data_IF_565181991143
#
_entry.id   IF_565181991143
#
_cell.length_a   1.000
_cell.length_b   1.000
_cell.length_c   1.000
_cell.angle_alpha   90.00
_cell.angle_beta   90.00
_cell.angle_gamma   90.00
#
_symmetry.space_group_name_H-M   'P 1'
#
loop_
_entity.id
_entity.type
_entity.pdbx_description
1 polymer ?
#
# COMPACT_ATOMS: atom_id res chain seq x y z
N UNK A 1 35.34 2.04 17.96
CA UNK A 1 35.91 3.55 18.54
C UNK A 1 35.29 4.13 17.83
N UNK A 2 33.93 4.64 18.62
CA UNK A 2 33.18 5.98 18.93
C UNK A 2 32.05 5.73 17.80
N UNK A 3 31.12 5.43 18.07
CA UNK A 3 29.73 5.82 17.71
C UNK A 3 29.62 7.57 17.67
N UNK A 4 29.06 8.07 16.87
CA UNK A 4 27.96 9.59 17.25
C UNK A 4 27.74 9.79 15.73
N UNK A 5 26.33 9.75 15.51
CA UNK A 5 24.97 10.01 15.17
C UNK A 5 24.38 10.87 14.62
N UNK A 6 22.94 10.21 14.40
CA UNK A 6 22.20 11.39 14.26
C UNK A 6 21.12 11.51 14.62
N UNK A 7 20.66 12.93 14.44
CA UNK A 7 19.72 13.92 14.97
C UNK A 7 18.32 13.42 14.99
N UNK A 8 17.54 13.58 16.36
CA UNK A 8 16.06 13.13 15.99
C UNK A 8 15.29 14.74 15.92
N UNK A 9 14.22 14.34 15.13
CA UNK A 9 13.26 14.99 14.81
C UNK A 9 12.34 15.35 16.03
N UNK A 10 12.20 17.04 15.61
CA UNK A 10 11.22 18.04 16.65
C UNK A 10 9.98 17.51 17.51
N UNK A 11 10.50 17.48 19.21
CA UNK A 11 9.95 16.89 20.25
C UNK A 11 8.56 18.49 20.08
N UNK A 12 7.25 18.33 20.24
CA UNK A 12 6.69 19.38 20.39
C UNK A 12 6.41 19.45 21.85
N UNK A 13 6.44 20.42 22.56
CA UNK A 13 6.22 20.66 23.83
C UNK A 13 5.00 21.01 24.19
N UNK A 14 4.29 19.59 25.39
CA UNK A 14 2.93 20.11 26.43
C UNK A 14 3.57 19.96 27.98
N UNK A 15 3.32 20.80 28.62
CA UNK A 15 4.09 21.21 29.91
C UNK A 15 3.65 20.06 31.07
N UNK A 16 4.90 19.48 31.81
CA UNK A 16 4.48 18.70 32.82
C UNK A 16 3.87 19.41 34.12
N UNK A 17 2.93 20.16 33.90
CA UNK A 17 2.17 20.06 35.71
C UNK A 17 0.81 19.53 36.23
N UNK A 18 1.27 18.43 36.72
CA UNK A 18 0.99 17.35 37.89
C UNK A 18 1.46 16.75 38.39
N UNK A 19 2.56 16.76 38.69
CA UNK A 19 3.58 16.00 39.66
C UNK A 19 4.19 17.04 40.91
N UNK A 20 3.78 18.62 40.56
CA UNK A 20 3.95 19.67 41.76
C UNK A 20 3.16 19.96 42.65
N UNK A 21 1.82 19.40 42.59
CA UNK A 21 1.03 19.56 43.27
C UNK A 21 0.66 18.49 44.33
N UNK A 22 1.36 16.93 44.41
CA UNK A 22 1.13 16.07 44.80
C UNK A 22 2.13 16.04 46.19
N UNK A 23 3.34 16.50 45.70
CA UNK A 23 4.80 16.39 46.96
C UNK A 23 4.60 17.46 47.48
N UNK A 24 3.69 19.04 47.46
CA UNK A 24 3.70 19.84 48.36
C UNK A 24 2.63 19.69 49.93
N UNK A 25 1.98 18.64 50.08
CA UNK A 25 0.67 18.66 50.81
C UNK A 25 1.39 17.47 51.42
N UNK A 26 2.85 17.04 51.69
CA UNK A 26 3.47 15.87 52.78
C UNK A 26 4.52 16.18 53.43
N UNK A 27 4.60 17.96 53.10
CA UNK A 27 5.68 18.28 53.97
C UNK A 27 5.26 19.77 55.24
N UNK A 28 3.90 19.76 55.01
CA UNK A 28 3.78 20.43 56.15
C UNK A 28 3.25 19.51 57.13
N UNK A 29 3.47 18.53 57.85
CA UNK A 29 2.98 17.86 58.75
C UNK A 29 4.04 17.08 59.61
N UNK A 30 5.25 17.42 59.36
CA UNK A 30 6.52 16.64 59.15
C UNK A 30 8.37 17.84 59.78
N UNK A 31 7.62 18.78 61.36
CA UNK A 31 8.61 19.65 61.77
C UNK A 31 7.53 19.86 63.42
N UNK A 32 7.83 19.68 64.57
CA UNK A 32 8.38 20.05 65.78
C UNK A 32 8.75 19.16 66.49
N UNK A 33 9.92 19.42 67.09
CA UNK A 33 10.53 18.88 68.03
C UNK A 33 10.30 19.27 69.28
N UNK A 34 10.88 18.52 70.48
CA UNK A 34 10.53 18.26 71.47
C UNK A 34 10.69 19.44 72.47
N UNK A 35 10.03 19.07 74.20
CA UNK A 35 10.45 19.74 75.58
C UNK A 35 9.18 19.97 76.17
N UNK A 36 8.58 19.40 76.99
CA UNK A 36 8.67 19.37 78.92
C UNK A 36 7.24 17.79 79.19
N UNK A 37 8.21 17.71 80.10
CA UNK A 37 7.22 16.80 81.27
C UNK A 37 6.59 17.96 81.89
N UNK A 38 5.64 18.11 82.69
CA UNK A 38 4.95 18.07 83.88
C UNK A 38 3.55 17.07 84.13
N UNK A 39 3.41 16.70 85.12
CA UNK A 39 2.29 15.76 85.61
C UNK A 39 0.82 16.29 85.77
N UNK A 40 -0.13 15.66 86.64
CA UNK A 40 -0.97 14.72 86.28
C UNK A 40 -2.57 14.86 86.11
N UNK A 41 -2.88 13.97 85.06
CA UNK A 41 -4.38 14.04 85.30
C UNK A 41 -5.51 13.45 84.28
N UNK A 42 -6.45 12.32 84.37
CA UNK A 42 -7.73 12.68 83.82
C UNK A 42 -7.76 11.82 82.35
N UNK A 43 -8.20 10.99 82.72
CA UNK A 43 -8.55 9.59 81.80
C UNK A 43 -9.46 10.39 81.05
N UNK A 44 -8.86 9.67 79.53
CA UNK A 44 -10.14 9.49 78.71
C UNK A 44 -9.06 8.57 77.42
N UNK A 45 -9.57 7.29 77.36
CA UNK A 45 -9.41 6.38 76.28
C UNK A 45 -10.29 7.14 74.66
N UNK A 46 -9.88 7.63 74.07
CA UNK A 46 -10.22 7.97 72.73
C UNK A 46 -9.87 6.49 71.49
N UNK A 47 -10.89 5.81 71.11
CA UNK A 47 -10.92 4.50 70.51
C UNK A 47 -10.95 5.50 68.93
N UNK A 48 -10.34 5.27 68.31
CA UNK A 48 -10.51 5.69 66.73
C UNK A 48 -11.73 4.85 66.16
N UNK A 49 -12.81 4.94 65.68
CA UNK A 49 -13.75 4.30 64.94
C UNK A 49 -12.89 3.79 63.44
N UNK A 50 -12.85 2.38 63.54
CA UNK A 50 -12.31 1.66 62.69
C UNK A 50 -13.46 1.65 61.77
N UNK A 51 -13.16 2.25 60.63
CA UNK A 51 -14.44 2.21 59.46
C UNK A 51 -14.90 0.42 58.84
N UNK A 52 -15.92 0.60 58.99
CA UNK A 52 -16.92 -0.80 58.60
C UNK A 52 -15.68 -1.16 56.55
N UNK A 53 -15.42 -2.40 57.08
CA UNK A 53 -15.27 -3.10 55.63
C UNK A 53 -16.11 -2.37 54.52
N UNK A 54 -15.33 -2.59 52.98
CA UNK A 54 -16.10 -1.93 52.15
C UNK A 54 -17.31 -3.32 51.91
N UNK A 55 -18.37 -2.89 51.27
CA UNK A 55 -19.37 -4.15 50.73
C UNK A 55 -18.85 -4.87 50.19
N UNK A 56 -19.11 -6.30 49.84
CA UNK A 56 -19.12 -6.99 48.51
C UNK A 56 -19.48 -6.43 47.63
N UNK A 57 -18.91 -6.44 46.28
CA UNK A 57 -19.14 -6.20 45.29
C UNK A 57 -20.57 -6.56 44.41
N UNK A 58 -21.69 -5.77 43.92
CA UNK A 58 -22.61 -6.20 43.84
C UNK A 58 -22.76 -6.41 41.77
N UNK A 59 -23.06 -7.43 41.12
CA UNK A 59 -23.60 -6.99 40.02
C UNK A 59 -23.80 -5.92 38.88
N UNK A 60 -24.85 -5.41 40.13
CA UNK A 60 -24.75 -3.87 39.43
C UNK A 60 -24.22 -2.85 38.99
N UNK A 61 -22.71 -3.07 39.78
CA UNK A 61 -21.46 -2.41 39.77
C UNK A 61 -21.07 -2.76 38.75
N UNK A 62 -21.18 -3.86 38.21
CA UNK A 62 -20.59 -3.86 36.79
C UNK A 62 -20.93 -3.67 35.29
N UNK A 63 -21.70 -3.19 35.51
CA UNK A 63 -22.45 -2.52 34.25
C UNK A 63 -21.44 -1.74 33.41
N UNK A 64 -20.70 -1.33 33.79
CA UNK A 64 -19.53 -0.67 32.57
C UNK A 64 -19.05 -2.09 31.98
N UNK A 65 -18.00 -2.69 33.13
CA UNK A 65 -17.71 -3.79 33.01
C UNK A 65 -18.32 -4.83 31.73
N UNK A 66 -19.47 -4.84 31.88
CA UNK A 66 -20.73 -5.52 30.95
C UNK A 66 -20.92 -5.12 29.61
N UNK A 67 -20.77 -3.96 29.66
CA UNK A 67 -20.93 -3.18 28.27
C UNK A 67 -19.71 -3.09 27.70
N UNK A 68 -18.58 -3.31 28.43
CA UNK A 68 -17.54 -3.35 27.56
C UNK A 68 -16.89 -5.44 27.08
N UNK A 69 -17.93 -5.60 28.10
CA UNK A 69 -17.70 -7.53 27.42
C UNK A 69 -18.72 -7.48 26.30
N UNK A 70 -19.85 -6.87 26.26
CA UNK A 70 -20.97 -6.80 25.58
C UNK A 70 -20.16 -6.33 24.10
N UNK A 71 -19.61 -5.15 24.26
CA UNK A 71 -18.37 -4.21 22.87
C UNK A 71 -17.76 -5.17 22.43
N UNK A 72 -16.57 -5.82 23.18
CA UNK A 72 -16.00 -6.67 22.94
C UNK A 72 -16.63 -8.01 22.38
N UNK A 73 -17.78 -8.37 22.35
CA UNK A 73 -18.44 -9.78 21.97
C UNK A 73 -18.77 -9.13 20.31
N UNK A 74 -19.49 -8.23 20.66
CA UNK A 74 -19.98 -7.43 19.25
C UNK A 74 -18.77 -7.54 18.37
N UNK A 75 -17.35 -6.53 18.80
CA UNK A 75 -16.56 -6.69 18.15
C UNK A 75 -15.60 -8.14 17.03
N UNK A 76 -15.74 -9.09 18.20
CA UNK A 76 -15.03 -10.47 17.75
C UNK A 76 -16.19 -10.58 16.60
N UNK A 77 -17.21 -10.66 16.67
CA UNK A 77 -18.51 -11.28 15.69
C UNK A 77 -18.79 -10.42 14.83
N UNK A 78 -18.47 -8.70 14.39
CA UNK A 78 -17.84 -8.38 12.96
C UNK A 78 -16.90 -8.91 12.43
N UNK A 79 -15.76 -9.13 13.48
CA UNK A 79 -14.12 -9.64 13.08
C UNK A 79 -14.55 -11.11 12.07
N UNK A 80 -15.26 -11.90 12.62
CA UNK A 80 -15.10 -13.23 12.46
C UNK A 80 -16.45 -13.72 11.05
N UNK A 81 -17.42 -12.74 11.26
CA UNK A 81 -18.57 -12.80 10.14
C UNK A 81 -17.78 -11.74 8.68
N UNK A 82 -16.70 -11.25 9.16
CA UNK A 82 -16.41 -10.29 7.86
C UNK A 82 -15.74 -10.74 7.05
N UNK A 83 -14.25 -11.52 8.35
CA UNK A 83 -13.79 -12.33 7.83
C UNK A 83 -14.08 -13.73 7.03
N UNK A 84 -15.17 -13.91 7.39
CA UNK A 84 -15.48 -15.58 7.04
C UNK A 84 -16.42 -15.13 5.49
N UNK A 85 -17.16 -14.11 5.24
CA UNK A 85 -18.16 -13.23 4.19
C UNK A 85 -16.75 -13.21 3.21
N UNK A 86 -15.16 -12.26 3.25
CA UNK A 86 -14.48 -12.14 2.88
C UNK A 86 -14.02 -13.62 1.94
N UNK A 87 -13.65 -14.57 2.74
CA UNK A 87 -12.96 -16.06 2.58
C UNK A 87 -14.14 -16.73 1.28
N UNK A 88 -15.12 -16.28 1.75
CA UNK A 88 -16.57 -17.30 0.79
C UNK A 88 -16.60 -16.55 -0.81
N UNK A 89 -16.12 -15.29 -0.81
CA UNK A 89 -16.07 -14.41 -2.09
C UNK A 89 -15.51 -14.76 -2.64
N UNK A 90 -13.95 -15.37 -2.39
CA UNK A 90 -12.76 -15.51 -2.74
C UNK A 90 -12.76 -16.81 -2.70
N UNK A 91 -13.13 -17.76 -2.75
CA UNK A 91 -13.69 -19.33 -3.02
C UNK A 91 -14.70 -19.45 -4.19
N UNK A 92 -15.72 -18.73 -4.10
CA UNK A 92 -16.34 -18.45 -5.01
C UNK A 92 -15.91 -18.00 -6.52
N UNK A 93 -14.66 -16.73 -6.53
CA UNK A 93 -14.47 -16.25 -7.61
C UNK A 93 -13.39 -17.06 -8.17
N UNK A 94 -12.18 -18.26 -7.29
CA UNK A 94 -11.83 -19.04 -7.75
C UNK A 94 -12.18 -20.46 -8.28
N UNK A 95 -13.52 -20.88 -7.73
CA UNK A 95 -14.35 -21.99 -8.75
C UNK A 95 -14.68 -21.59 -9.49
N UNK A 96 -15.14 -20.33 -10.20
CA UNK A 96 -15.50 -19.87 -11.68
C UNK A 96 -14.34 -19.77 -12.83
N UNK A 97 -13.40 -19.19 -12.05
CA UNK A 97 -11.93 -19.03 -12.90
C UNK A 97 -10.84 -19.71 -12.82
N UNK A 98 -10.78 -21.00 -11.80
CA UNK A 98 -9.64 -21.47 -12.10
C UNK A 98 -9.50 -22.45 -13.21
N UNK A 99 -10.45 -22.72 -13.88
CA UNK A 99 -10.77 -23.65 -15.26
C UNK A 99 -10.07 -23.18 -16.25
N UNK A 100 -10.23 -22.02 -16.31
CA UNK A 100 -9.66 -20.68 -17.49
C UNK A 100 -7.91 -20.67 -17.22
N UNK A 101 -8.28 -20.55 -15.82
CA UNK A 101 -6.36 -20.53 -15.71
C UNK A 101 -5.63 -21.86 -16.24
N UNK A 102 -5.99 -22.58 -15.54
CA UNK A 102 -5.37 -24.00 -15.79
C UNK A 102 -5.47 -24.66 -16.79
N UNK A 103 -6.67 -24.33 -17.76
CA UNK A 103 -6.34 -24.48 -19.43
C UNK A 103 -5.23 -23.65 -19.75
N UNK A 104 -4.49 -22.24 -19.41
CA UNK A 104 -3.62 -21.69 -20.35
C UNK A 104 -2.67 -21.64 -19.85
N UNK A 105 -2.35 -22.23 -18.52
CA UNK A 105 -0.95 -22.29 -17.59
C UNK A 105 -0.63 -23.42 -17.03
N UNK A 106 0.46 -23.82 -17.59
CA UNK A 106 1.58 -24.70 -16.86
C UNK A 106 1.20 -25.34 -15.99
N UNK A 107 1.44 -24.32 -14.77
CA UNK A 107 1.52 -24.09 -13.11
C UNK A 107 0.41 -23.18 -12.95
N UNK A 108 -0.27 -23.39 -11.77
CA UNK A 108 -1.08 -22.93 -11.12
C UNK A 108 -0.65 -23.16 -9.26
N UNK A 109 -1.04 -21.76 -8.63
CA UNK A 109 -0.50 -22.07 -7.39
C UNK A 109 0.41 -21.68 -6.72
N UNK A 110 1.04 -22.05 -5.34
CA UNK A 110 2.21 -22.29 -4.75
C UNK A 110 3.10 -23.58 -5.18
N UNK A 111 4.44 -23.75 -4.88
CA UNK A 111 5.05 -24.77 -4.87
C UNK A 111 4.63 -25.84 -3.49
N UNK A 112 3.26 -25.34 -2.87
CA UNK A 112 3.12 -26.22 -1.82
C UNK A 112 1.74 -26.42 -2.10
N UNK A 113 1.09 -26.45 -3.25
CA UNK A 113 0.18 -26.99 -3.92
C UNK A 113 -1.12 -25.45 -3.13
N UNK A 114 -1.45 -24.97 -2.55
CA UNK A 114 -2.32 -24.01 -2.59
C UNK A 114 -2.10 -23.27 -3.75
N UNK A 115 -3.49 -22.92 -4.30
CA UNK A 115 -3.76 -22.20 -5.23
C UNK A 115 -4.67 -20.64 -4.96
N UNK A 116 -4.67 -20.64 -3.94
CA UNK A 116 -4.95 -19.51 -3.15
C UNK A 116 -4.65 -19.08 -1.65
N UNK A 117 -3.38 -17.84 -1.82
CA UNK A 117 -2.41 -17.71 -0.73
C UNK A 117 -3.83 -16.83 0.03
N UNK A 118 -3.88 -16.88 1.27
CA UNK A 118 -4.19 -15.83 1.98
C UNK A 118 -3.25 -14.59 2.72
N UNK A 119 -3.02 -13.69 1.92
CA UNK A 119 -1.75 -12.37 2.73
C UNK A 119 -3.04 -11.87 3.89
N UNK A 120 -3.90 -11.43 4.30
CA UNK A 120 -4.83 -11.07 5.06
C UNK A 120 -6.34 -11.30 5.46
N UNK A 121 -6.78 -10.42 6.36
CA UNK A 121 -8.46 -11.22 6.24
C UNK A 121 -9.51 -10.46 5.03
N UNK A 122 -8.54 -9.27 4.45
CA UNK A 122 -9.05 -8.59 3.07
C UNK A 122 -8.30 -9.71 1.91
N UNK A 123 -7.48 -9.52 1.76
CA UNK A 123 -6.45 -9.43 1.28
C UNK A 123 -5.78 -11.00 0.59
N UNK A 124 -6.07 -11.74 -0.72
CA UNK A 124 -6.14 -12.81 -1.27
C UNK A 124 -5.21 -12.71 -2.44
N UNK A 125 -4.10 -13.64 -2.69
CA UNK A 125 -3.29 -14.00 -3.71
C UNK A 125 -3.21 -15.01 -4.52
N UNK A 126 -3.87 -15.14 -5.74
CA UNK A 126 -3.70 -15.86 -6.65
C UNK A 126 -2.23 -15.90 -7.61
N UNK A 127 -1.78 -16.81 -7.77
CA UNK A 127 -0.36 -17.34 -8.80
C UNK A 127 -0.17 -17.78 -9.82
N UNK A 128 -0.05 -17.50 -10.98
CA UNK A 128 0.23 -18.66 -12.42
C UNK A 128 1.12 -18.50 -13.00
N UNK A 129 2.01 -19.47 -13.76
CA UNK A 129 3.34 -19.46 -14.43
C UNK A 129 3.10 -20.50 -15.30
N UNK A 130 4.14 -20.16 -16.57
CA UNK A 130 4.53 -21.56 -17.83
C UNK A 130 3.33 -21.45 -18.50
N UNK A 131 3.51 -19.97 -19.38
CA UNK A 131 2.87 -19.52 -20.34
C UNK A 131 3.89 -18.76 -21.28
N UNK A 132 3.38 -19.05 -22.69
CA UNK A 132 4.96 -18.54 -23.48
C UNK A 132 5.32 -16.90 -23.51
N UNK A 133 4.70 -16.23 -23.48
CA UNK A 133 4.77 -14.75 -23.35
C UNK A 133 4.79 -14.25 -22.22
N UNK A 134 4.82 -14.88 -20.83
CA UNK A 134 4.69 -14.19 -19.60
C UNK A 134 4.99 -14.98 -18.66
N UNK A 135 6.20 -14.66 -18.28
CA UNK A 135 7.07 -15.28 -16.94
C UNK A 135 6.20 -15.52 -15.48
N UNK A 136 5.39 -15.12 -15.37
CA UNK A 136 3.98 -14.83 -14.17
C UNK A 136 2.69 -13.90 -14.36
N UNK A 137 1.75 -14.59 -13.88
CA UNK A 137 0.68 -14.00 -13.55
C UNK A 137 0.47 -14.15 -12.15
N UNK A 138 -0.21 -12.90 -11.64
CA UNK A 138 -0.54 -12.47 -9.86
C UNK A 138 -1.59 -12.09 -10.12
N UNK A 139 -2.61 -12.41 -9.66
CA UNK A 139 -3.89 -11.63 -9.53
C UNK A 139 -4.14 -11.78 -7.77
N UNK A 140 -4.61 -10.30 -7.02
CA UNK A 140 -4.51 -9.60 -5.81
C UNK A 140 -6.23 -9.41 -5.79
N UNK A 141 -7.09 -10.36 -5.22
CA UNK A 141 -8.59 -9.97 -4.49
C UNK A 141 -8.29 -9.19 -3.24
N UNK A 142 -8.82 -7.87 -3.66
CA UNK A 142 -8.63 -7.19 -2.51
C UNK A 142 -10.18 -6.83 -1.88
N UNK A 143 -10.69 -7.91 -0.98
CA UNK A 143 -11.43 -7.35 -0.28
C UNK A 143 -11.92 -5.97 0.09
N UNK A 144 -13.04 -5.36 0.14
CA UNK A 144 -13.60 -4.74 1.62
C UNK A 144 -13.27 -5.25 3.02
N UNK A 145 -12.50 -4.53 3.70
CA UNK A 145 -11.74 -5.16 4.94
C UNK A 145 -13.72 -4.76 5.96
N UNK A 146 -14.59 -5.62 5.69
CA UNK A 146 -15.75 -6.29 6.54
C UNK A 146 -15.06 -6.63 8.14
N UNK A 147 -14.38 -6.70 8.29
CA UNK A 147 -13.77 -7.39 9.67
C UNK A 147 -13.39 -6.20 10.86
N UNK A 148 -12.96 -5.00 10.02
CA UNK A 148 -12.89 -3.89 10.34
C UNK A 148 -13.89 -2.98 10.73
N UNK A 149 -14.67 -3.07 12.04
CA UNK A 149 -15.72 -2.01 12.39
C UNK A 149 -15.34 -0.58 11.62
N UNK A 150 -14.51 0.05 11.71
CA UNK A 150 -14.44 1.50 11.36
C UNK A 150 -14.23 2.09 10.04
N UNK A 151 -13.80 0.64 9.32
CA UNK A 151 -13.91 0.50 7.77
C UNK A 151 -15.18 0.39 7.55
N UNK A 152 -15.82 -0.61 8.33
CA UNK A 152 -17.70 -0.81 7.89
C UNK A 152 -18.44 0.51 8.31
N UNK A 153 -18.20 1.74 9.09
CA UNK A 153 -18.58 2.93 9.30
C UNK A 153 -18.23 3.86 8.33
N UNK A 154 -17.40 3.83 7.88
CA UNK A 154 -16.71 4.78 6.80
C UNK A 154 -17.45 4.29 5.38
N UNK A 155 -17.86 2.76 5.18
CA UNK A 155 -18.71 1.70 4.31
C UNK A 155 -19.49 2.91 3.84
N UNK A 156 -20.61 3.03 5.18
CA UNK A 156 -21.60 3.56 5.57
C UNK A 156 -21.98 5.18 4.60
N UNK A 157 -20.50 5.68 4.74
CA UNK A 157 -20.34 7.05 3.79
C UNK A 157 -20.24 6.98 2.59
N UNK A 158 -19.50 6.25 2.30
CA UNK A 158 -19.18 6.33 1.25
C UNK A 158 -18.92 4.75 -0.02
N UNK A 159 -19.43 4.27 -1.14
CA UNK A 159 -19.29 2.78 -1.07
C UNK A 159 -18.34 2.45 -1.90
N UNK A 160 -17.66 1.05 -1.08
CA UNK A 160 -16.67 0.59 -1.42
C UNK A 160 -17.05 -0.36 -2.35
N UNK A 161 -15.83 -0.81 -3.19
CA UNK A 161 -16.15 -2.75 -3.66
C UNK A 161 -14.90 -2.98 -3.86
N UNK A 162 -15.34 -4.43 -3.43
CA UNK A 162 -14.51 -5.42 -3.42
C UNK A 162 -13.79 -5.40 -5.30
N UNK A 163 -12.00 -5.37 -4.91
CA UNK A 163 -11.27 -5.20 -6.21
C UNK A 163 -10.58 -6.32 -6.77
N UNK A 164 -10.44 -6.69 -8.20
CA UNK A 164 -9.31 -7.73 -8.25
C UNK A 164 -8.24 -6.83 -9.25
N UNK A 165 -7.00 -6.97 -8.84
CA UNK A 165 -5.99 -6.74 -9.35
C UNK A 165 -5.17 -7.68 -9.96
N UNK A 166 -4.90 -7.95 -11.41
CA UNK A 166 -4.38 -8.57 -12.33
C UNK A 166 -2.45 -7.84 -12.54
N UNK A 167 -1.90 -8.28 -12.41
CA UNK A 167 -0.57 -8.09 -12.49
C UNK A 167 0.20 -9.07 -13.34
N UNK A 168 0.26 -8.87 -14.71
CA UNK A 168 0.80 -10.01 -15.60
C UNK A 168 2.93 -9.26 -15.96
N UNK A 169 3.64 -10.48 -15.62
CA UNK A 169 5.21 -10.01 -15.98
C UNK A 169 5.41 -10.81 -16.75
N UNK A 170 5.38 -9.92 -18.30
CA UNK A 170 5.80 -10.54 -19.60
C UNK A 170 7.25 -10.40 -19.79
N UNK A 171 7.95 -11.53 -21.06
CA UNK A 171 9.68 -11.86 -21.13
C UNK A 171 9.67 -10.36 -21.53
N UNK A 172 10.98 -10.54 -21.35
CA UNK A 172 12.12 -9.24 -21.85
C UNK A 172 12.41 -9.11 -23.34
N UNK A 173 12.42 -7.99 -23.65
CA UNK A 173 12.54 -8.08 -25.31
C UNK A 173 12.00 -8.77 -26.19
N UNK A 174 10.67 -9.15 -26.14
CA UNK A 174 9.62 -9.79 -26.68
C UNK A 174 9.31 -8.62 -28.34
N UNK A 175 8.87 -7.12 -27.45
CA UNK A 175 8.02 -6.48 -27.64
C UNK A 175 8.81 -4.67 -27.83
N UNK A 176 8.20 -3.96 -28.82
CA UNK A 176 8.92 -2.70 -28.46
C UNK A 176 8.49 -2.07 -27.16
N UNK A 177 9.26 -1.63 -26.37
CA UNK A 177 9.02 -1.31 -25.08
C UNK A 177 8.24 0.15 -25.08
N UNK A 178 6.84 0.29 -24.54
CA UNK A 178 6.22 1.25 -24.20
C UNK A 178 4.95 1.46 -22.95
N UNK A 179 4.57 2.75 -22.42
CA UNK A 179 3.74 3.14 -21.73
C UNK A 179 2.62 3.35 -22.29
N UNK A 180 1.62 2.78 -22.28
CA UNK A 180 0.31 2.43 -22.42
C UNK A 180 -0.45 2.51 -21.39
N UNK A 181 -2.03 3.16 -21.44
CA UNK A 181 -2.78 2.43 -20.13
C UNK A 181 -4.56 3.15 -21.17
N UNK A 182 -5.16 2.59 -20.12
CA UNK A 182 -6.65 3.01 -20.08
C UNK A 182 -7.48 2.94 -19.10
N UNK A 183 -8.19 4.38 -18.47
CA UNK A 183 -8.52 4.13 -17.07
C UNK A 183 -9.69 4.66 -17.43
N UNK A 184 -11.14 4.48 -16.35
CA UNK A 184 -11.88 5.20 -16.00
C UNK A 184 -11.99 6.33 -15.37
N UNK A 185 -12.63 7.76 -16.11
CA UNK A 185 -13.21 8.93 -15.61
C UNK A 185 -12.59 9.35 -13.91
N UNK A 186 -13.14 8.45 -13.52
CA UNK A 186 -12.94 8.50 -12.09
C UNK A 186 -11.77 8.10 -11.56
N UNK A 187 -11.01 7.37 -11.82
CA UNK A 187 -9.66 7.12 -11.90
C UNK A 187 -8.67 7.75 -12.35
N UNK A 188 -8.60 8.01 -13.34
CA UNK A 188 -7.43 9.48 -14.68
C UNK A 188 -6.72 10.01 -13.66
N UNK A 189 -7.36 11.26 -12.87
CA UNK A 189 -6.91 12.30 -11.71
C UNK A 189 -5.63 11.67 -11.17
N UNK A 190 -6.45 10.28 -10.31
CA UNK A 190 -5.66 9.73 -9.51
C UNK A 190 -4.12 8.84 -10.03
N UNK A 191 -4.44 8.30 -11.21
CA UNK A 191 -3.51 7.18 -11.48
C UNK A 191 -2.44 8.22 -12.07
N UNK A 192 -2.68 9.11 -12.57
CA UNK A 192 -2.27 10.47 -13.37
C UNK A 192 -1.29 11.34 -12.02
N UNK A 193 -1.46 11.88 -10.80
CA UNK A 193 -0.34 11.94 -9.77
C UNK A 193 -0.28 10.84 -9.21
N UNK A 194 -0.19 9.97 -9.06
CA UNK A 194 0.24 8.45 -7.92
C UNK A 194 1.25 7.41 -9.12
N UNK A 195 1.28 7.35 -10.14
CA UNK A 195 2.10 6.79 -10.83
C UNK A 195 2.96 7.94 -11.92
N UNK A 196 4.11 7.19 -11.69
CA UNK A 196 5.21 7.98 -12.03
C UNK A 196 5.12 7.74 -13.72
N UNK A 197 4.82 6.49 -14.15
CA UNK A 197 4.95 6.03 -15.55
C UNK A 197 3.97 6.53 -16.13
N UNK A 198 3.29 6.98 -15.45
CA UNK A 198 2.22 7.54 -16.19
C UNK A 198 2.45 9.20 -16.56
N UNK A 199 2.90 9.83 -15.71
CA UNK A 199 2.76 11.03 -15.49
C UNK A 199 4.14 11.63 -16.10
N UNK A 200 5.46 11.23 -16.20
CA UNK A 200 6.05 11.36 -16.73
C UNK A 200 6.69 10.76 -18.46
N UNK A 201 5.71 9.70 -18.90
CA UNK A 201 5.77 8.95 -19.89
C UNK A 201 4.16 9.57 -21.65
N UNK A 202 3.36 9.61 -20.58
CA UNK A 202 2.10 9.65 -21.47
C UNK A 202 1.36 11.09 -21.50
N UNK A 203 0.41 11.21 -22.40
CA UNK A 203 -0.23 12.35 -22.38
C UNK A 203 -1.82 11.89 -22.36
N UNK A 204 -2.84 12.25 -21.70
CA UNK A 204 -4.31 11.51 -21.70
C UNK A 204 -4.96 12.37 -23.27
N UNK A 205 -5.74 11.05 -23.19
CA UNK A 205 -6.17 11.51 -25.16
C UNK A 205 -7.88 10.89 -25.07
N UNK A 206 -8.87 10.91 -25.09
CA UNK A 206 -9.82 10.26 -25.56
C UNK A 206 -9.79 9.65 -26.89
N UNK A 207 -10.09 8.37 -27.52
CA UNK A 207 -10.04 7.55 -27.76
C UNK A 207 -11.29 7.29 -28.36
N UNK A 208 -11.98 7.32 -29.98
CA UNK A 208 -13.10 7.10 -30.40
C UNK A 208 -13.50 5.34 -30.05
N UNK A 209 -12.19 4.84 -30.07
CA UNK A 209 -11.95 3.41 -29.83
C UNK A 209 -12.84 3.11 -28.62
N UNK A 210 -12.65 4.15 -27.36
CA UNK A 210 -12.87 3.51 -26.18
C UNK A 210 -14.21 3.98 -25.56
N UNK A 211 -14.84 3.10 -24.54
CA UNK A 211 -16.01 4.00 -24.00
C UNK A 211 -15.82 5.31 -24.27
N UNK A 212 -17.03 6.21 -23.92
CA UNK A 212 -16.94 7.33 -23.59
C UNK A 212 -16.63 8.22 -21.72
N UNK A 213 -16.92 6.74 -20.72
CA UNK A 213 -16.39 6.98 -19.65
C UNK A 213 -14.86 6.33 -19.38
N UNK A 214 -14.01 6.50 -20.51
CA UNK A 214 -12.58 6.06 -20.48
C UNK A 214 -11.90 6.76 -20.95
N UNK A 215 -10.19 7.31 -20.93
CA UNK A 215 -9.41 7.49 -21.38
C UNK A 215 -8.53 7.31 -21.27
N UNK A 216 -7.50 6.96 -22.96
CA UNK A 216 -6.52 6.81 -23.02
C UNK A 216 -4.99 7.45 -22.37
N UNK A 217 -4.35 6.78 -21.78
CA UNK A 217 -2.84 7.23 -21.49
C UNK A 217 -1.73 6.47 -22.87
N UNK A 218 -1.35 7.98 -23.45
CA UNK A 218 -0.38 7.19 -24.91
C UNK A 218 0.30 8.15 -24.72
N UNK A 219 1.76 7.60 -25.11
CA UNK A 219 3.27 8.24 -25.40
C UNK A 219 3.25 8.94 -26.88
N UNK A 220 1.85 8.04 -27.53
CA UNK A 220 1.88 8.50 -28.93
C UNK A 220 0.31 7.82 -29.77
N UNK A 221 0.06 8.31 -30.60
CA UNK A 221 -0.98 8.34 -31.03
C UNK A 221 -1.49 7.47 -31.69
N UNK A 222 -0.53 6.44 -32.42
CA UNK A 222 -0.29 5.13 -33.08
C UNK A 222 -0.45 3.93 -32.00
N UNK A 223 -0.13 3.98 -31.13
CA UNK A 223 0.09 3.48 -29.97
C UNK A 223 -1.38 2.80 -29.53
N UNK A 224 -2.60 3.74 -29.12
CA UNK A 224 -3.43 3.34 -29.16
C UNK A 224 -4.44 2.33 -30.07
N UNK A 225 -4.58 2.90 -31.08
CA UNK A 225 -4.75 2.37 -32.29
C UNK A 225 -4.46 1.00 -32.56
N UNK A 226 -2.63 0.79 -32.45
CA UNK A 226 -2.33 -0.52 -32.72
C UNK A 226 -2.46 -1.60 -31.27
N UNK A 227 -2.89 -1.15 -30.05
CA UNK A 227 -2.87 -1.82 -29.30
C UNK A 227 -4.70 -2.01 -28.69
N UNK A 228 -5.46 -1.31 -28.92
CA UNK A 228 -6.77 -1.73 -29.18
C UNK A 228 -7.30 -1.75 -30.23
N UNK A 229 -8.13 -3.32 -30.38
CA UNK A 229 -8.49 -3.79 -31.47
C UNK A 229 -9.68 -3.87 -31.54
N UNK A 230 -10.43 -3.55 -32.36
CA UNK A 230 -12.28 -3.94 -32.07
C UNK A 230 -12.50 -5.11 -31.24
N UNK A 231 -12.16 -6.30 -30.75
CA UNK A 231 -12.28 -7.16 -29.90
C UNK A 231 -12.03 -6.47 -28.03
N UNK A 232 -11.23 -5.91 -28.30
CA UNK A 232 -11.01 -4.98 -26.94
C UNK A 232 -11.88 -4.23 -26.71
N UNK A 233 -11.97 -3.38 -27.64
CA UNK A 233 -12.91 -1.90 -27.74
C UNK A 233 -14.29 -3.07 -27.17
N UNK A 234 -15.20 -4.08 -27.83
CA UNK A 234 -15.94 -4.52 -27.56
C UNK A 234 -16.48 -4.75 -25.95
N UNK A 235 -15.10 -5.50 -25.72
CA UNK A 235 -15.21 -6.51 -24.50
C UNK A 235 -14.94 -5.33 -22.96
N UNK A 236 -14.19 -4.18 -23.38
CA UNK A 236 -14.41 -2.93 -22.54
C UNK A 236 -15.62 -2.02 -22.38
N UNK A 237 -16.68 -1.95 -23.58
CA UNK A 237 -17.96 -1.43 -23.53
C UNK A 237 -18.80 -2.53 -23.43
N UNK A 238 -19.00 -3.81 -23.18
CA UNK A 238 -19.66 -4.80 -22.83
C UNK A 238 -19.49 -4.61 -21.03
N UNK A 239 -18.49 -4.52 -20.79
CA UNK A 239 -17.74 -4.21 -18.95
C UNK A 239 -17.69 -3.07 -18.30
N UNK A 240 -18.15 -2.22 -19.20
CA UNK A 240 -18.03 -0.55 -18.70
C UNK A 240 -18.30 -0.69 -17.06
N UNK A 241 -18.79 -1.41 -16.56
CA UNK A 241 -19.28 -0.97 -14.76
C UNK A 241 -18.38 -2.09 -14.40
N UNK A 242 -17.52 -2.74 -14.64
CA UNK A 242 -16.76 -3.84 -14.06
C UNK A 242 -15.40 -3.13 -13.98
N UNK A 243 -15.14 -2.98 -15.70
CA UNK A 243 -13.28 -2.10 -15.73
C UNK A 243 -12.83 -0.68 -14.99
N UNK A 244 -12.37 -0.94 -14.16
CA UNK A 244 -11.69 0.42 -14.01
C UNK A 244 -10.18 1.15 -14.63
N UNK A 245 -9.24 0.04 -14.81
CA UNK A 245 -8.15 0.41 -15.64
C UNK A 245 -7.70 -0.51 -16.03
N UNK A 246 -6.84 -0.24 -17.03
CA UNK A 246 -6.05 -1.08 -17.62
C UNK A 246 -4.23 -0.49 -17.84
N UNK A 247 -3.31 -1.15 -17.72
CA UNK A 247 -1.79 -0.50 -18.00
C UNK A 247 -0.80 -1.47 -18.46
N UNK A 248 -0.20 -0.99 -19.28
CA UNK A 248 1.17 -1.34 -19.96
C UNK A 248 2.35 -0.62 -20.24
N UNK A 249 3.43 -1.61 -19.40
CA UNK A 249 4.40 -0.34 -19.03
C UNK A 249 5.38 -0.95 -18.61
N UNK A 250 6.94 -0.58 -19.29
CA UNK A 250 8.26 -0.90 -19.16
C UNK A 250 8.65 -0.16 -17.99
N UNK A 251 8.01 0.70 -17.26
CA UNK A 251 8.51 1.73 -16.59
C UNK A 251 7.82 1.71 -15.14
N UNK A 252 9.11 1.63 -14.01
CA UNK A 252 8.14 1.37 -12.48
C UNK A 252 7.13 2.99 -12.13
N UNK A 253 6.34 1.83 -11.40
CA UNK A 253 4.81 2.80 -10.65
C UNK A 253 5.42 4.18 -9.89
N UNK A 254 6.30 3.99 -9.38
CA UNK A 254 6.93 4.73 -8.06
C UNK A 254 8.45 5.11 -9.31
N UNK A 255 8.86 6.73 -8.91
CA UNK A 255 10.03 7.04 -9.04
C UNK A 255 11.11 6.36 -8.54
N UNK A 256 12.12 5.95 -9.35
CA UNK A 256 13.11 5.22 -8.92
C UNK A 256 14.10 5.99 -8.32
N UNK A 257 14.50 6.03 -7.04
CA UNK A 257 16.18 6.59 -7.03
C UNK A 257 17.35 6.69 -7.85
N UNK A 258 17.33 5.14 -8.17
CA UNK A 258 18.65 5.05 -8.96
C UNK A 258 18.00 4.26 -10.66
N UNK A 259 19.09 4.38 -11.81
CA UNK A 259 18.40 4.19 -12.77
C UNK A 259 18.45 2.74 -12.95
N UNK A 260 17.53 1.88 -13.03
CA UNK A 260 16.86 0.64 -12.87
C UNK A 260 16.12 0.19 -14.51
N UNK A 261 16.65 -0.71 -14.83
CA UNK A 261 15.69 -1.66 -15.54
C UNK A 261 14.71 -2.53 -15.69
N UNK A 262 12.97 -2.13 -15.43
CA UNK A 262 12.27 -3.10 -15.28
C UNK A 262 11.58 -4.15 -16.38
N UNK A 263 11.18 -5.40 -15.99
CA UNK A 263 10.30 -6.09 -17.14
C UNK A 263 9.25 -5.48 -17.60
N UNK A 264 8.89 -5.35 -18.59
CA UNK A 264 7.31 -5.19 -19.07
C UNK A 264 5.97 -5.82 -18.35
N UNK A 265 5.37 -5.06 -17.88
CA UNK A 265 4.07 -5.13 -17.08
C UNK A 265 3.31 -4.88 -17.57
N UNK A 266 1.97 -5.89 -17.80
CA UNK A 266 0.43 -5.43 -17.80
C UNK A 266 -0.56 -5.68 -16.23
N UNK A 267 -1.05 -4.47 -16.41
CA UNK A 267 -1.73 -4.14 -14.49
C UNK A 267 -3.10 -4.10 -15.15
N UNK A 268 -3.80 -5.21 -14.47
CA UNK A 268 -5.53 -4.84 -15.00
C UNK A 268 -6.42 -4.86 -13.54
N UNK A 269 -7.20 -4.01 -13.23
CA UNK A 269 -7.63 -3.63 -12.33
C UNK A 269 -9.54 -3.64 -12.55
N UNK A 270 -10.40 -4.37 -12.26
CA UNK A 270 -11.48 -4.60 -12.32
C UNK A 270 -12.68 -4.83 -10.95
N UNK A 271 -13.72 -3.99 -10.72
CA UNK A 271 -14.42 -4.09 -10.08
C UNK A 271 -14.93 -5.38 -9.97
N UNK A 272 -14.82 -6.32 -8.45
CA UNK A 272 -15.27 -7.74 -8.64
C UNK A 272 -17.28 -7.55 -8.37
N UNK A 273 -17.59 -8.62 -8.93
CA UNK A 273 -19.20 -8.92 -8.97
C UNK A 273 -19.48 -9.11 -8.05
N UNK A 274 -21.26 -9.24 -7.91
CA UNK A 274 -21.59 -10.45 -6.42
C UNK A 274 -21.20 -11.94 -6.67
N UNK A 275 -21.48 -12.06 -5.60
CA UNK A 275 -21.54 -14.00 -5.93
C UNK A 275 -22.11 -14.63 -7.02
N UNK A 276 -23.39 -14.15 -7.06
CA UNK A 276 -24.02 -14.58 -8.06
C UNK A 276 -24.08 -14.29 -9.66
N UNK A 277 -23.52 -13.35 -9.86
CA UNK A 277 -22.68 -12.82 -11.07
C UNK A 277 -21.18 -13.04 -11.44
N UNK A 278 -20.05 -13.73 -10.62
CA UNK A 278 -19.31 -14.16 -10.80
C UNK A 278 -18.61 -14.45 -12.13
N UNK A 279 -19.57 -15.18 -12.50
CA UNK A 279 -19.12 -16.17 -13.82
C UNK A 279 -19.01 -14.95 -15.21
N UNK A 280 -20.12 -13.90 -14.93
CA UNK A 280 -19.72 -12.56 -15.86
C UNK A 280 -18.55 -11.66 -16.18
N UNK A 281 -17.24 -12.51 -14.78
CA UNK A 281 -16.18 -11.81 -15.22
C UNK A 281 -15.14 -12.63 -15.79
N UNK A 282 -15.82 -13.72 -16.28
CA UNK A 282 -15.05 -14.55 -17.02
C UNK A 282 -14.45 -14.17 -18.34
N UNK A 283 -15.33 -13.18 -19.01
CA UNK A 283 -14.98 -12.73 -20.24
C UNK A 283 -13.53 -11.43 -20.20
N UNK A 284 -14.08 -11.25 -19.00
CA UNK A 284 -12.60 -9.72 -18.07
C UNK A 284 -11.44 -10.39 -18.19
N UNK A 285 -11.34 -12.09 -17.51
CA UNK A 285 -9.97 -12.90 -17.49
C UNK A 285 -9.66 -13.34 -18.80
N UNK A 286 -10.30 -13.63 -19.97
CA UNK A 286 -10.00 -14.32 -21.09
C UNK A 286 -9.22 -12.57 -21.73
N UNK A 287 -10.07 -11.94 -21.82
CA UNK A 287 -9.70 -10.73 -22.10
C UNK A 287 -7.67 -10.29 -22.00
N UNK A 288 -7.56 -10.05 -20.59
CA UNK A 288 -6.60 -10.32 -19.75
C UNK A 288 -5.52 -11.52 -20.38
N UNK A 289 -5.70 -13.09 -20.85
CA UNK A 289 -5.22 -13.85 -21.19
C UNK A 289 -5.11 -13.57 -23.10
N UNK A 290 -6.04 -12.84 -23.67
CA UNK A 290 -5.69 -12.18 -24.74
C UNK A 290 -5.11 -11.33 -24.83
N UNK A 291 -4.59 -10.18 -24.05
CA UNK A 291 -3.45 -9.10 -24.16
C UNK A 291 -2.43 -9.64 -24.17
N UNK A 292 -1.94 -11.23 -23.33
CA UNK A 292 -0.82 -11.18 -23.04
C UNK A 292 -0.42 -11.80 -24.28
N UNK A 293 -1.08 -12.32 -25.14
CA UNK A 293 -0.50 -13.10 -26.23
C UNK A 293 -0.62 -11.89 -27.35
N UNK A 294 -1.48 -11.03 -27.63
CA UNK A 294 -1.86 -9.66 -28.33
C UNK A 294 -0.61 -9.15 -28.63
N UNK A 295 -0.30 -8.50 -27.30
CA UNK A 295 0.48 -7.18 -27.05
C UNK A 295 1.38 -7.44 -28.01
N UNK A 296 2.65 -8.59 -27.70
CA UNK A 296 3.46 -9.17 -28.20
C UNK A 296 3.42 -9.49 -29.55
N UNK A 297 2.53 -9.80 -30.13
CA UNK A 297 2.08 -9.51 -31.71
C UNK A 297 1.98 -7.97 -32.57
N UNK A 298 1.64 -7.34 -32.24
CA UNK A 298 1.26 -6.29 -32.21
C UNK A 298 2.35 -4.56 -32.18
N UNK A 299 2.56 -4.78 -30.83
CA UNK A 299 3.55 -3.94 -30.62
C UNK A 299 4.94 -4.15 -30.69
N UNK A 300 5.25 -3.52 -32.35
CA UNK A 300 6.03 -3.69 -32.83
C UNK A 300 6.12 -2.50 -33.93
N UNK A 301 6.88 -1.18 -33.60
CA UNK A 301 6.35 0.02 -33.68
C UNK A 301 7.59 0.45 -34.82
N UNK A 302 7.21 1.50 -36.01
CA UNK A 302 7.91 1.69 -37.33
C UNK A 302 8.75 2.91 -36.90
N UNK A 303 9.62 3.28 -36.99
CA UNK A 303 11.04 3.66 -37.45
C UNK A 303 10.98 5.42 -36.26
N UNK A 304 10.05 6.26 -36.54
CA UNK A 304 9.92 7.59 -36.58
C UNK A 304 9.14 6.87 -34.76
N UNK A 305 8.44 6.52 -34.74
CA UNK A 305 7.67 6.09 -33.64
C UNK A 305 8.61 5.73 -32.29
N UNK A 306 9.28 4.51 -32.92
CA UNK A 306 10.24 3.17 -32.01
C UNK A 306 11.09 4.55 -31.66
N UNK A 307 11.76 5.34 -32.04
CA UNK A 307 12.38 6.30 -31.77
C UNK A 307 12.30 7.07 -31.10
N UNK A 308 11.18 8.14 -31.06
CA UNK A 308 10.52 8.96 -29.79
C UNK A 308 10.12 8.42 -28.36
N UNK A 309 9.67 6.71 -28.50
CA UNK A 309 9.42 5.76 -27.70
C UNK A 309 10.97 5.29 -26.73
N UNK A 310 12.24 5.06 -27.43
CA UNK A 310 13.41 5.15 -26.82
C UNK A 310 14.01 6.39 -26.03
N UNK A 311 14.04 7.79 -27.20
CA UNK A 311 14.79 8.75 -26.24
C UNK A 311 14.19 9.26 -25.02
N UNK A 312 12.78 9.42 -25.26
CA UNK A 312 11.84 9.63 -23.67
C UNK A 312 12.19 9.02 -22.45
N UNK A 313 12.78 7.16 -22.63
CA UNK A 313 13.26 6.32 -21.93
C UNK A 313 14.81 6.87 -21.67
N UNK A 314 15.33 6.87 -23.05
CA UNK A 314 16.90 8.13 -22.40
C UNK A 314 17.21 9.13 -21.81
N UNK A 315 16.13 10.35 -22.06
CA UNK A 315 15.90 11.12 -21.32
C UNK A 315 15.23 11.07 -19.95
N UNK A 316 14.70 10.22 -19.74
CA UNK A 316 14.04 9.45 -18.01
C UNK A 316 15.48 9.25 -17.66
N UNK A 317 16.51 7.89 -17.99
CA UNK A 317 17.09 7.37 -17.68
C UNK A 317 18.87 8.44 -17.31
N UNK A 318 18.74 9.41 -18.29
CA UNK A 318 19.52 10.74 -17.89
C UNK A 318 19.29 11.25 -17.30
N UNK A 319 17.63 11.94 -16.69
CA UNK A 319 17.33 12.98 -15.82
C UNK A 319 17.27 12.47 -13.98
N UNK A 320 17.44 10.67 -14.26
CA UNK A 320 18.04 9.67 -13.26
C UNK A 320 19.50 9.88 -12.93
N UNK A 321 19.65 9.71 -13.40
CA UNK A 321 21.43 9.45 -13.81
C UNK A 321 21.84 10.92 -12.87
N UNK A 322 21.42 12.29 -13.54
CA UNK A 322 21.73 13.29 -12.64
C UNK A 322 21.36 13.50 -11.50
N UNK A 323 20.02 12.94 -10.77
CA UNK A 323 19.59 13.01 -9.96
C UNK A 323 20.51 12.14 -8.79
N UNK A 324 20.75 11.03 -9.57
CA UNK A 324 21.34 9.96 -8.68
C UNK A 324 23.33 10.51 -8.40
N UNK A 325 23.47 11.60 -9.24
CA UNK A 325 25.52 12.15 -9.24
C UNK A 325 25.11 12.57 -7.87
N UNK A 326 26.19 12.51 -6.49
CA UNK A 326 25.82 13.17 -5.66
C UNK A 326 26.05 14.78 -6.08
N UNK A 327 25.35 15.85 -5.03
CA UNK A 327 25.26 17.22 -5.70
C UNK A 327 26.60 17.61 -5.60
N UNK A 328 26.56 18.75 -6.28
CA UNK A 328 28.33 19.25 -6.23
C UNK A 328 28.66 19.86 -4.87
N UNK A 329 27.38 20.39 -4.01
CA UNK A 329 27.89 20.80 -2.98
C UNK A 329 28.25 19.60 -1.89
N UNK A 330 27.21 18.37 -2.16
CA UNK A 330 27.76 16.94 -1.27
C UNK A 330 28.90 16.61 -2.19
N UNK A 331 29.47 16.33 -2.80
CA UNK A 331 30.68 16.24 -3.32
C UNK A 331 32.18 16.79 -3.04
N UNK A 332 31.52 19.00 -2.64
CA UNK A 332 32.17 19.40 -2.09
C UNK A 332 32.47 19.25 -0.48
N UNK A 333 31.29 18.65 0.35
CA UNK A 333 31.80 18.89 1.31
C UNK A 333 32.09 17.16 1.88
N UNK A 334 32.22 16.43 0.89
CA UNK A 334 33.00 14.61 1.26
C UNK A 334 34.60 15.42 1.02
N UNK A 335 34.74 15.98 0.06
CA UNK A 335 35.88 16.63 -0.02
C UNK A 335 36.94 17.79 0.84
N UNK A 336 36.02 18.30 1.58
CA UNK A 336 36.18 19.18 2.38
C UNK A 336 36.48 18.27 4.02
N UNK A 337 35.35 17.24 4.16
CA UNK A 337 35.86 16.41 5.15
C UNK A 337 37.07 15.17 4.98
N UNK A 338 37.41 14.87 3.88
CA UNK A 338 38.25 14.06 3.75
C UNK A 338 39.71 14.48 3.55
N UNK A 339 39.55 15.92 3.31
CA UNK A 339 40.90 17.07 3.45
C UNK A 339 40.99 17.37 5.01
N UNK A 340 40.34 17.30 5.84
CA UNK A 340 40.07 17.48 7.14
C UNK A 340 41.08 16.20 7.86
N UNK A 341 39.76 15.23 7.24
CA UNK A 341 40.57 14.08 8.15
C UNK A 341 42.03 13.37 7.49
N UNK A 342 42.75 13.67 6.56
CA UNK A 342 44.39 14.04 6.29
C UNK A 342 44.84 14.66 6.45
N UNK A 343 44.63 16.56 7.23
CA UNK A 343 45.55 16.41 7.61
C UNK A 343 45.61 16.14 9.25
N UNK A 344 44.62 15.67 10.19
CA UNK A 344 44.38 15.35 11.18
C UNK A 344 45.26 14.30 11.61
N UNK A 345 45.18 13.38 10.11
CA UNK A 345 46.51 12.28 10.20
C UNK A 345 47.99 12.20 9.82
N UNK A 346 48.27 13.82 9.55
CA UNK A 346 49.57 14.23 9.70
C UNK A 346 50.19 14.51 10.97
N UNK A 347 51.15 14.24 10.88
CA UNK A 347 52.18 14.35 12.34
C UNK A 347 52.74 15.76 12.60
N UNK A 348 52.75 16.67 13.79
CA UNK A 348 52.19 17.96 13.84
C UNK A 348 53.03 18.83 13.00
N UNK A 349 54.44 18.25 12.53
CA UNK A 349 55.40 18.82 12.19
C UNK A 349 54.99 19.32 10.61
N UNK A 350 54.04 18.75 10.26
CA UNK A 350 53.34 18.33 8.72
C UNK A 350 52.17 19.50 8.74
N UNK A 351 51.64 19.57 9.92
CA UNK A 351 50.67 20.34 9.75
C UNK A 351 50.77 22.34 10.23
N UNK A 352 51.97 22.30 10.52
CA UNK A 352 52.39 23.86 10.77
C UNK A 352 53.34 24.36 9.45
N UNK A 353 53.40 23.78 7.96
CA UNK A 353 54.04 24.27 6.91
C UNK A 353 52.44 24.29 6.35
#
# INVERSE_FOLDING_TARGET
MCLVGAAPPDVFDEPEDTRAHTVRLQETLANDGPLRQDGPGGATSSTLPVAPPPPPPRLEDFYIELALCGLLICYVFIYQWGKYTNEQLAKTWIKHHLDLFASHFAHVGNDKGHILVKDGPADFLFYASGRVHCQYLRARLQMVPRHDPIALLVGLLRPQHDRISIEVCMNEDEYDPMVFGVATASKVNNAYKYRYDLSNFTRQVRSPLLPDNCFAFTEHGDVTSTIIDESVARVLAAHKHRFEEMYITDQPVKKPEAPTTMAPRLYFTFRMSSSMEMQSMVELHELVLYMIDHVPQVAHFRGQVKNKLLQAREAALESLRKASEPSTEEKRQEQRQQEMERLEKMTPEQQRK
#
